data_IF_015372413739
#
_entry.id   IF_015372413739
#
_cell.length_a   1.000
_cell.length_b   1.000
_cell.length_c   1.000
_cell.angle_alpha   90.00
_cell.angle_beta   90.00
_cell.angle_gamma   90.00
#
_symmetry.space_group_name_H-M   'P 1'
#
loop_
_entity.id
_entity.type
_entity.pdbx_description
1 polymer ?
#
# COMPACT_ATOMS: atom_id res chain seq x y z
N UNK A 1 9.45 3.86 1.61
CA UNK A 1 10.08 3.82 2.99
C UNK A 1 10.33 4.98 4.02
N UNK A 2 8.99 4.80 5.40
CA UNK A 2 9.45 5.59 6.25
C UNK A 2 10.86 5.07 7.66
N UNK A 3 11.79 6.19 7.37
CA UNK A 3 13.07 6.16 8.05
C UNK A 3 12.35 7.21 9.29
N UNK A 4 12.64 6.38 10.33
CA UNK A 4 12.45 6.66 11.70
C UNK A 4 13.25 8.00 12.49
N UNK A 5 13.24 8.72 12.58
CA UNK A 5 14.34 9.60 12.95
C UNK A 5 15.59 9.54 14.18
N UNK A 6 16.40 9.68 14.44
CA UNK A 6 17.83 9.16 15.01
C UNK A 6 17.03 9.49 16.33
N UNK A 7 16.06 10.70 16.69
CA UNK A 7 16.29 11.51 18.36
C UNK A 7 15.13 9.93 18.90
N UNK A 8 14.29 9.77 17.67
CA UNK A 8 13.34 8.51 18.22
C UNK A 8 14.20 7.13 18.91
N UNK A 9 14.71 7.18 17.70
CA UNK A 9 15.83 5.73 18.03
C UNK A 9 16.45 5.62 19.39
N UNK A 10 16.96 6.72 19.55
CA UNK A 10 17.57 7.02 21.11
C UNK A 10 16.47 6.76 22.13
N UNK A 11 15.75 7.70 21.98
CA UNK A 11 14.46 8.09 23.02
C UNK A 11 13.70 6.72 23.17
N UNK A 12 13.63 5.62 22.50
CA UNK A 12 12.85 4.53 22.66
C UNK A 12 14.31 3.45 23.01
N UNK A 13 15.21 3.51 22.96
CA UNK A 13 16.64 2.84 23.54
C UNK A 13 16.70 1.27 22.53
N UNK A 14 16.33 1.97 21.24
CA UNK A 14 16.62 1.04 20.49
C UNK A 14 18.15 0.87 20.30
N UNK A 15 18.34 -0.27 20.55
CA UNK A 15 19.97 -1.14 20.41
C UNK A 15 19.97 -2.22 18.70
N UNK A 16 18.85 -3.06 18.33
CA UNK A 16 18.76 -3.79 17.60
C UNK A 16 17.96 -3.48 16.72
N UNK A 17 17.71 -3.48 15.21
CA UNK A 17 17.08 -3.51 14.10
C UNK A 17 16.03 -4.39 14.85
N UNK A 18 15.76 -5.62 15.01
CA UNK A 18 15.06 -6.30 15.15
C UNK A 18 14.02 -5.64 16.42
N UNK A 19 13.86 -4.52 17.12
CA UNK A 19 13.41 -4.12 18.28
C UNK A 19 12.54 -3.43 17.52
N UNK A 20 12.47 -2.62 16.48
CA UNK A 20 11.38 -1.92 15.11
C UNK A 20 10.64 -2.35 14.74
N UNK A 21 11.37 -3.59 14.17
CA UNK A 21 10.48 -4.03 13.27
C UNK A 21 9.60 -5.38 14.31
N UNK A 22 9.95 -5.76 14.89
CA UNK A 22 9.81 -7.63 15.76
C UNK A 22 8.96 -6.97 17.36
N UNK A 23 9.23 -5.43 17.96
CA UNK A 23 8.07 -5.48 18.81
C UNK A 23 7.20 -4.49 18.87
N UNK A 24 5.99 -5.02 19.49
CA UNK A 24 4.51 -3.97 18.98
C UNK A 24 4.51 -3.11 20.04
N UNK A 25 5.36 -2.96 20.98
CA UNK A 25 5.19 -1.48 21.84
C UNK A 25 6.55 -0.70 21.44
N UNK A 26 7.34 -1.10 20.56
CA UNK A 26 8.42 0.21 19.96
C UNK A 26 7.78 0.16 18.76
N UNK A 27 7.53 -0.18 18.13
CA UNK A 27 6.34 0.21 16.82
C UNK A 27 5.64 1.15 17.46
N UNK A 28 4.70 0.90 18.06
CA UNK A 28 3.59 1.70 18.44
C UNK A 28 4.01 3.25 19.01
N UNK A 29 5.18 3.07 19.84
CA UNK A 29 5.56 4.34 20.31
C UNK A 29 6.42 5.18 19.07
N UNK A 30 7.54 4.02 18.23
CA UNK A 30 8.01 5.19 16.95
C UNK A 30 6.76 5.87 16.41
N UNK A 31 5.79 5.02 16.14
CA UNK A 31 4.33 5.31 15.24
C UNK A 31 3.61 6.62 15.62
N UNK A 32 3.63 6.35 17.14
CA UNK A 32 3.29 8.04 17.63
C UNK A 32 4.04 9.39 17.52
N UNK A 33 5.75 9.18 17.96
CA UNK A 33 6.61 10.35 17.43
C UNK A 33 6.66 10.79 16.06
N UNK A 34 5.91 9.49 14.87
CA UNK A 34 6.02 10.39 13.83
C UNK A 34 4.77 10.57 13.46
N UNK A 35 3.76 10.81 14.20
CA UNK A 35 2.52 11.15 13.83
C UNK A 35 2.59 12.31 12.90
N UNK A 36 1.92 12.61 11.97
CA UNK A 36 1.84 13.90 11.15
C UNK A 36 0.46 14.83 10.90
N UNK A 37 -0.34 15.73 11.26
CA UNK A 37 -1.38 16.39 11.15
C UNK A 37 -2.60 15.01 11.32
N UNK A 38 -2.65 14.25 12.62
CA UNK A 38 -3.35 13.46 13.13
C UNK A 38 -3.64 12.75 12.17
N UNK A 39 -2.45 11.57 11.63
CA UNK A 39 -2.44 10.41 10.76
C UNK A 39 -0.87 9.84 11.36
N UNK A 40 -0.73 8.51 11.19
CA UNK A 40 -0.05 7.69 11.83
C UNK A 40 0.10 6.86 10.90
N UNK A 41 1.45 6.90 9.39
CA UNK A 41 1.55 5.82 9.00
C UNK A 41 2.22 4.87 8.83
N UNK A 42 1.70 3.35 8.70
CA UNK A 42 2.27 1.86 9.41
C UNK A 42 2.60 1.10 7.80
N UNK A 43 3.27 0.42 7.56
CA UNK A 43 4.18 -0.43 8.53
C UNK A 43 5.19 0.77 7.77
N UNK A 44 6.35 0.90 8.27
CA UNK A 44 7.63 1.58 8.46
C UNK A 44 8.42 1.46 7.02
N UNK A 45 7.69 -0.01 6.21
CA UNK A 45 9.07 -0.30 5.34
C UNK A 45 7.57 -1.53 4.77
N UNK A 46 7.72 -1.89 3.42
CA UNK A 46 7.02 -2.44 2.94
C UNK A 46 6.92 -3.63 2.15
N UNK A 47 7.59 -4.67 2.86
CA UNK A 47 7.77 -6.15 3.10
C UNK A 47 7.56 -6.59 3.83
N UNK A 48 6.24 -6.83 4.29
CA UNK A 48 5.77 -7.54 5.57
C UNK A 48 4.80 -8.37 4.72
N UNK A 49 4.58 -8.49 3.71
CA UNK A 49 3.28 -9.30 2.80
C UNK A 49 4.56 -9.76 2.34
N UNK A 50 5.17 -9.57 1.58
CA UNK A 50 6.06 -10.48 0.90
C UNK A 50 7.38 -11.01 1.94
N UNK A 51 7.41 -11.06 2.40
CA UNK A 51 8.19 -11.82 3.99
C UNK A 51 6.74 -12.91 4.19
N UNK A 52 5.39 -12.34 4.63
CA UNK A 52 4.63 -13.65 5.03
C UNK A 52 4.35 -14.27 3.53
N UNK A 53 4.64 -14.52 2.70
CA UNK A 53 4.87 -14.87 1.23
C UNK A 53 6.08 -16.36 1.33
N UNK A 54 6.55 -15.87 1.94
CA UNK A 54 8.19 -16.57 2.43
C UNK A 54 9.26 -15.54 1.56
N UNK A 55 9.30 -14.22 1.41
CA UNK A 55 10.82 -13.97 1.02
C UNK A 55 11.51 -13.20 2.65
N UNK A 56 12.83 -13.68 2.54
CA UNK A 56 13.69 -13.35 3.21
C UNK A 56 14.03 -11.57 3.88
N UNK A 57 13.48 -10.95 4.41
CA UNK A 57 13.98 -9.82 4.85
C UNK A 57 15.47 -9.44 5.29
N UNK A 58 16.04 -8.67 4.58
CA UNK A 58 17.47 -7.73 5.47
C UNK A 58 17.04 -6.61 6.48
N UNK A 59 16.83 -6.99 7.90
CA UNK A 59 16.64 -5.78 8.46
C UNK A 59 17.44 -4.95 8.95
N UNK A 60 17.48 -3.71 9.06
CA UNK A 60 18.38 -2.66 9.79
C UNK A 60 17.52 -1.40 10.50
N UNK A 61 18.03 -0.64 11.32
CA UNK A 61 17.25 0.60 11.46
C UNK A 61 16.60 1.69 10.55
N UNK A 62 17.25 1.64 9.59
CA UNK A 62 16.85 2.30 8.02
C UNK A 62 16.00 1.35 7.37
N UNK A 63 15.34 0.40 8.05
CA UNK A 63 14.14 -0.07 7.53
C UNK A 63 14.62 -1.63 6.90
N UNK A 64 13.16 -2.18 6.42
CA UNK A 64 13.30 -3.79 6.20
C UNK A 64 13.89 -3.68 4.25
N UNK A 65 14.43 -4.67 3.66
CA UNK A 65 14.99 -4.72 2.16
C UNK A 65 14.44 -6.10 1.72
N UNK A 66 13.78 -6.73 0.84
CA UNK A 66 13.92 -7.83 0.13
C UNK A 66 15.08 -7.82 -0.73
N UNK A 67 16.56 -8.17 -0.15
CA UNK A 67 17.58 -8.21 -1.86
C UNK A 67 17.41 -8.96 -2.84
N UNK A 68 17.10 -10.52 -2.45
CA UNK A 68 16.86 -11.52 -3.51
C UNK A 68 15.19 -12.19 -3.26
N UNK A 69 15.14 -12.40 -4.85
CA UNK A 69 13.77 -12.83 -4.75
C UNK A 69 13.28 -14.26 -4.46
N UNK A 70 12.35 -14.57 -3.60
CA UNK A 70 12.22 -16.19 -2.82
C UNK A 70 11.71 -17.08 -4.23
N UNK A 71 11.45 -16.62 -4.84
CA UNK A 71 11.21 -18.22 -6.14
C UNK A 71 12.06 -17.69 -7.24
N UNK A 72 11.78 -18.47 -7.81
CA UNK A 72 12.54 -18.68 -9.52
C UNK A 72 11.69 -18.80 -10.47
N UNK A 73 10.35 -19.22 -10.43
CA UNK A 73 9.35 -19.79 -11.32
C UNK A 73 8.28 -19.08 -11.03
N UNK A 74 6.89 -18.40 -11.96
CA UNK A 74 5.70 -17.94 -11.49
C UNK A 74 5.09 -18.73 -10.84
N UNK A 75 4.97 -20.16 -11.56
CA UNK A 75 4.15 -21.31 -11.24
C UNK A 75 4.45 -21.55 -9.14
N UNK A 76 5.54 -21.80 -9.10
CA UNK A 76 5.74 -21.53 -7.55
C UNK A 76 5.07 -20.43 -6.37
N UNK A 77 4.25 -19.47 -6.73
CA UNK A 77 3.63 -18.99 -6.47
C UNK A 77 1.69 -19.48 -6.37
N UNK A 78 1.61 -20.14 -7.20
CA UNK A 78 -0.10 -20.49 -7.05
C UNK A 78 -0.04 -21.61 -6.15
N UNK A 79 0.71 -21.80 -5.29
CA UNK A 79 0.72 -22.75 -4.05
C UNK A 79 0.29 -21.78 -2.30
N UNK A 80 1.43 -20.93 -2.53
CA UNK A 80 1.80 -20.28 -1.57
C UNK A 80 0.41 -19.33 -1.03
N UNK A 81 0.45 -19.58 0.59
CA UNK A 81 -0.64 -19.08 1.04
C UNK A 81 0.11 -17.82 1.96
N UNK A 82 -0.65 -16.75 2.90
CA UNK A 82 -0.13 -15.66 3.44
C UNK A 82 0.06 -16.18 5.08
N UNK A 83 1.18 -16.68 5.57
CA UNK A 83 1.91 -16.67 6.42
C UNK A 83 2.02 -15.55 7.63
N UNK A 84 1.61 -16.26 9.00
CA UNK A 84 1.76 -15.33 10.46
C UNK A 84 3.08 -15.49 10.39
N UNK A 85 3.88 -14.31 10.16
CA UNK A 85 5.47 -14.11 10.40
C UNK A 85 5.60 -13.00 11.87
N UNK A 86 6.45 -13.16 13.12
CA UNK A 86 6.79 -12.70 14.21
C UNK A 86 6.19 -10.80 14.04
N UNK A 87 7.15 -10.42 12.17
CA UNK A 87 7.17 -9.42 12.45
C UNK A 87 5.34 -8.71 11.99
N UNK A 88 4.68 -9.39 11.14
CA UNK A 88 3.01 -9.19 10.99
C UNK A 88 2.20 -8.96 12.02
N UNK A 89 2.45 -10.21 12.73
CA UNK A 89 2.01 -9.96 13.87
C UNK A 89 2.29 -9.05 15.25
N UNK A 90 2.96 -8.57 15.51
CA UNK A 90 3.99 -6.97 15.96
C UNK A 90 3.16 -5.92 15.08
N UNK A 91 3.08 -6.07 14.14
CA UNK A 91 2.82 -4.56 13.26
C UNK A 91 1.45 -4.92 13.43
N UNK A 92 0.65 -5.85 13.12
CA UNK A 92 -0.87 -5.44 13.42
C UNK A 92 -1.19 -5.64 14.87
N UNK A 93 -0.83 -6.00 15.75
CA UNK A 93 -0.57 -5.50 17.18
C UNK A 93 -0.38 -3.96 18.03
N UNK A 94 0.47 -3.49 16.91
CA UNK A 94 0.64 -2.08 17.31
C UNK A 94 -0.21 -1.37 16.82
N UNK A 95 -0.92 -1.45 15.52
CA UNK A 95 -1.62 -1.21 14.51
C UNK A 95 -2.87 -1.16 15.82
N UNK A 96 -3.69 -2.10 16.37
CA UNK A 96 -4.25 -2.75 16.95
C UNK A 96 -4.53 -1.29 18.15
N UNK A 97 -2.88 -1.57 18.99
CA UNK A 97 -3.03 -0.89 20.13
C UNK A 97 -3.07 1.05 19.61
N UNK A 98 -2.69 1.24 18.40
CA UNK A 98 -3.19 2.29 18.21
C UNK A 98 -4.23 2.96 17.91
N UNK A 99 -5.33 2.10 17.17
CA UNK A 99 -6.61 2.41 17.05
C UNK A 99 -7.34 2.48 18.29
N UNK A 100 -6.95 1.86 19.21
CA UNK A 100 -7.47 1.62 20.91
C UNK A 100 -7.32 2.87 21.34
N UNK A 101 -6.25 3.28 20.99
CA UNK A 101 -5.77 4.89 21.47
C UNK A 101 -6.44 5.75 20.69
N UNK A 102 -7.24 5.72 19.79
CA UNK A 102 -8.17 6.41 19.35
C UNK A 102 -7.25 7.44 17.77
N UNK A 103 -5.82 6.96 17.70
CA UNK A 103 -5.33 7.00 16.42
C UNK A 103 -5.84 6.80 15.08
N UNK A 104 -5.43 7.65 14.01
CA UNK A 104 -6.41 7.10 12.41
C UNK A 104 -4.91 6.94 12.28
N UNK A 105 -4.82 5.73 11.41
CA UNK A 105 -3.69 5.39 11.09
C UNK A 105 -3.92 5.01 9.48
N UNK A 106 -2.93 5.26 8.35
CA UNK A 106 -2.80 4.88 7.06
C UNK A 106 -2.07 3.83 6.97
N UNK A 107 -2.39 2.46 6.41
CA UNK A 107 -1.37 1.62 6.37
C UNK A 107 -1.42 1.25 4.83
N UNK A 108 0.04 1.30 4.71
CA UNK A 108 0.54 0.94 3.54
C UNK A 108 0.74 -0.52 2.71
N UNK A 109 0.35 -0.83 1.72
CA UNK A 109 -0.02 -1.68 0.98
C UNK A 109 0.94 -2.01 -0.15
N UNK A 110 1.74 -2.68 -0.91
CA UNK A 110 2.04 -2.86 -1.75
C UNK A 110 1.79 -3.19 -2.97
N UNK A 111 1.45 -2.66 -4.39
CA UNK A 111 0.57 -3.33 -5.25
C UNK A 111 0.98 -4.69 -5.98
N UNK A 112 0.44 -4.96 -7.12
CA UNK A 112 0.54 -6.15 -7.57
C UNK A 112 1.86 -6.31 -7.68
N UNK A 113 2.47 -5.19 -9.24
CA UNK A 113 4.30 -5.83 -9.90
C UNK A 113 4.83 -5.56 -8.83
N UNK A 114 5.16 -4.65 -7.43
CA UNK A 114 5.70 -4.38 -6.28
C UNK A 114 6.12 -5.63 -5.74
N UNK A 115 4.99 -6.42 -5.35
CA UNK A 115 4.87 -7.80 -4.72
C UNK A 115 5.50 -8.86 -5.62
N UNK A 116 5.25 -9.08 -6.44
CA UNK A 116 5.46 -9.83 -7.53
C UNK A 116 7.48 -9.66 -7.51
N UNK A 117 7.31 -8.66 -7.77
CA UNK A 117 9.12 -8.12 -8.10
C UNK A 117 10.12 -8.30 -6.58
N UNK A 118 9.38 -8.41 -5.37
CA UNK A 118 10.10 -8.72 -4.33
C UNK A 118 10.32 -10.35 -4.06
N UNK A 119 9.20 -11.11 -4.67
CA UNK A 119 8.91 -12.63 -4.83
C UNK A 119 9.77 -13.40 -5.82
N UNK A 120 9.71 -12.46 -7.14
CA UNK A 120 10.02 -13.15 -8.44
C UNK A 120 11.39 -12.03 -8.81
N UNK A 121 12.33 -12.76 -9.85
CA UNK A 121 13.09 -11.47 -10.32
C UNK A 121 12.43 -10.69 -11.47
N UNK A 122 12.40 -9.87 -11.40
CA UNK A 122 11.73 -8.53 -12.49
C UNK A 122 11.62 -8.82 -13.69
N UNK A 123 13.05 -9.83 -14.38
CA UNK A 123 12.28 -10.35 -15.48
C UNK A 123 11.58 -11.96 -15.99
N UNK A 124 11.67 -11.86 -14.93
CA UNK A 124 10.65 -13.43 -15.32
C UNK A 124 9.09 -12.94 -14.51
N UNK A 125 9.00 -11.61 -14.64
CA UNK A 125 7.52 -11.29 -13.77
C UNK A 125 7.09 -10.68 -15.54
N UNK A 126 7.91 -9.85 -15.94
CA UNK A 126 7.46 -9.15 -17.04
C UNK A 126 7.46 -10.06 -18.56
N UNK A 127 8.14 -11.12 -18.25
CA UNK A 127 7.96 -12.01 -19.27
C UNK A 127 6.72 -12.84 -19.12
N UNK A 128 6.29 -13.14 -18.03
CA UNK A 128 4.84 -13.64 -17.08
C UNK A 128 3.42 -12.98 -17.58
N UNK A 129 4.00 -11.60 -17.66
CA UNK A 129 2.33 -10.74 -17.47
C UNK A 129 2.36 -11.15 -19.30
N UNK A 130 3.35 -11.67 -20.41
CA UNK A 130 2.88 -11.64 -21.77
C UNK A 130 2.24 -12.60 -21.96
N UNK A 131 1.95 -14.19 -20.97
CA UNK A 131 1.34 -15.20 -21.23
C UNK A 131 0.45 -15.70 -20.01
N UNK A 132 0.04 -16.80 -20.56
CA UNK A 132 -1.14 -16.69 -19.96
C UNK A 132 -1.60 -17.48 -18.39
N UNK A 133 0.21 -17.61 -17.57
CA UNK A 133 0.79 -17.71 -16.04
C UNK A 133 0.02 -16.36 -15.72
N UNK A 134 0.72 -15.53 -16.64
CA UNK A 134 0.63 -13.82 -15.61
C UNK A 134 -0.43 -13.55 -15.35
N UNK A 135 -2.44 -13.93 -15.91
CA UNK A 135 -3.29 -13.47 -15.37
C UNK A 135 -3.42 -14.40 -14.07
N UNK A 136 -2.53 -15.46 -14.12
CA UNK A 136 -2.95 -16.25 -12.61
C UNK A 136 -2.40 -15.49 -11.34
N UNK A 137 -1.26 -15.68 -12.28
CA UNK A 137 0.20 -14.39 -11.36
C UNK A 137 -0.64 -13.47 -10.54
N UNK A 138 -1.70 -12.57 -11.52
CA UNK A 138 -2.10 -11.62 -11.33
C UNK A 138 -3.31 -11.45 -10.32
N UNK A 139 -4.05 -12.87 -10.38
CA UNK A 139 -5.06 -13.30 -9.77
C UNK A 139 -4.59 -13.82 -8.41
N UNK A 140 -3.78 -14.72 -7.94
CA UNK A 140 -3.40 -14.84 -6.97
C UNK A 140 -2.54 -13.90 -6.03
N UNK A 141 -1.82 -12.86 -6.77
CA UNK A 141 -1.72 -11.86 -5.86
C UNK A 141 -2.74 -10.79 -5.29
N UNK A 142 -4.15 -10.75 -6.25
CA UNK A 142 -4.76 -9.75 -5.47
C UNK A 142 -5.48 -10.56 -4.18
N UNK A 143 -6.23 -11.97 -4.71
CA UNK A 143 -6.08 -12.68 -3.25
C UNK A 143 -5.41 -12.45 -2.16
N UNK A 144 -3.78 -12.26 -2.04
CA UNK A 144 -2.81 -11.58 -0.95
C UNK A 144 -3.08 -10.58 -0.56
N UNK A 145 -3.33 -9.34 -1.11
CA UNK A 145 -3.49 -7.98 -0.68
C UNK A 145 -5.05 -7.79 -0.79
N UNK A 146 -6.29 -8.72 -1.15
CA UNK A 146 -7.49 -7.97 -0.20
C UNK A 146 -7.15 -8.86 0.76
N UNK A 147 -7.12 -10.10 1.08
CA UNK A 147 -6.70 -10.90 2.43
C UNK A 147 -6.24 -9.65 3.75
N UNK A 148 -4.44 -8.89 3.33
CA UNK A 148 -3.47 -8.17 3.49
C UNK A 148 -4.37 -6.79 4.37
N UNK A 149 -4.82 -6.21 3.09
CA UNK A 149 -5.92 -5.26 3.81
C UNK A 149 -7.05 -5.44 4.65
N UNK A 150 -7.52 -6.90 4.38
CA UNK A 150 -8.72 -6.95 5.36
C UNK A 150 -8.20 -7.09 7.13
N UNK A 151 -6.83 -7.69 6.86
CA UNK A 151 -5.92 -7.44 8.25
C UNK A 151 -5.79 -6.77 8.84
N UNK A 152 -5.62 -5.26 8.24
CA UNK A 152 -5.03 -4.11 8.16
C UNK A 152 -6.33 -3.20 8.63
N UNK A 153 -8.03 -3.32 8.28
CA UNK A 153 -8.94 -2.71 8.21
C UNK A 153 -9.36 -3.49 9.62
N UNK A 154 -9.78 -4.67 9.95
CA UNK A 154 -10.01 -5.43 11.12
C UNK A 154 -9.57 -4.70 12.68
N UNK A 155 -8.08 -3.77 12.31
CA UNK A 155 -7.30 -3.67 13.30
C UNK A 155 -7.27 -1.89 13.17
N UNK A 156 -8.27 -1.60 12.74
CA UNK A 156 -8.65 -0.09 12.44
C UNK A 156 -8.24 1.04 11.50
N UNK A 157 -7.19 0.43 10.78
CA UNK A 157 -6.80 1.19 9.59
C UNK A 157 -7.95 1.80 9.32
N UNK A 158 -7.70 3.32 9.01
CA UNK A 158 -8.87 4.09 7.91
C UNK A 158 -8.39 4.46 6.86
N UNK A 159 -7.37 4.35 6.20
CA UNK A 159 -6.43 4.59 5.03
C UNK A 159 -6.01 3.16 4.53
N UNK A 160 -6.55 2.82 3.48
CA UNK A 160 -5.32 1.85 2.85
C UNK A 160 -4.49 2.44 1.65
N UNK A 161 -3.34 3.00 1.97
CA UNK A 161 -2.18 3.49 1.36
C UNK A 161 -2.00 2.60 -0.09
N UNK A 162 -2.18 3.04 -1.11
CA UNK A 162 -1.69 2.11 -2.22
C UNK A 162 -0.40 2.41 -2.43
N UNK A 163 0.79 1.51 -2.89
CA UNK A 163 1.83 2.01 -3.96
C UNK A 163 2.44 0.83 -4.24
N UNK A 164 2.37 1.33 -5.85
CA UNK A 164 2.97 0.36 -6.86
C UNK A 164 4.05 1.17 -7.90
N UNK A 165 5.09 0.83 -7.15
CA UNK A 165 5.93 2.17 -7.99
C UNK A 165 6.34 1.53 -9.40
N UNK A 166 6.62 0.15 -9.27
CA UNK A 166 7.02 -0.54 -10.50
C UNK A 166 5.75 -0.36 -11.71
N UNK A 167 4.36 -0.13 -11.43
CA UNK A 167 3.94 0.03 -11.93
C UNK A 167 3.56 1.03 -12.77
N UNK A 168 4.26 2.05 -13.32
CA UNK A 168 4.47 3.10 -14.25
C UNK A 168 4.32 2.68 -15.74
N UNK A 169 3.74 3.71 -16.49
CA UNK A 169 4.25 3.94 -17.85
C UNK A 169 5.74 4.03 -18.38
N UNK A 170 6.05 4.38 -17.50
CA UNK A 170 7.78 4.43 -17.65
C UNK A 170 8.48 3.62 -17.71
N UNK A 171 8.29 2.42 -16.82
CA UNK A 171 8.84 1.19 -16.58
C UNK A 171 7.95 0.04 -17.55
N UNK A 172 6.82 -0.41 -17.63
CA UNK A 172 6.27 -0.70 -18.15
C UNK A 172 6.11 -0.39 -19.70
N UNK A 173 6.10 0.28 -19.96
CA UNK A 173 5.72 0.87 -20.94
C UNK A 173 3.84 1.09 -21.64
N UNK A 174 3.30 2.28 -22.17
CA UNK A 174 1.85 2.60 -22.14
C UNK A 174 1.46 1.20 -22.51
N UNK A 175 1.29 0.14 -23.74
CA UNK A 175 0.97 -1.09 -23.89
C UNK A 175 0.79 -2.30 -23.07
N UNK A 176 1.61 -2.57 -22.69
CA UNK A 176 1.89 -3.51 -21.22
C UNK A 176 0.86 -2.75 -20.07
N UNK A 177 1.16 -1.31 -19.42
CA UNK A 177 0.41 -0.98 -18.56
C UNK A 177 -0.97 -1.02 -18.88
N UNK A 178 -1.38 -0.23 -19.85
CA UNK A 178 -3.19 -0.48 -19.84
C UNK A 178 -3.89 -1.94 -20.02
N UNK A 179 -2.82 -2.66 -20.78
CA UNK A 179 -3.86 -4.27 -21.35
C UNK A 179 -3.49 -5.02 -20.39
N UNK A 180 -2.11 -5.05 -19.30
CA UNK A 180 -2.41 -6.12 -19.30
C UNK A 180 -2.71 -6.04 -17.05
N UNK A 181 -1.75 -4.58 -17.20
CA UNK A 181 -1.92 -3.97 -15.42
C UNK A 181 -3.22 -3.40 -15.06
N UNK A 182 -3.68 -2.31 -15.58
CA UNK A 182 -4.88 -1.73 -15.37
C UNK A 182 -6.01 -2.51 -15.34
N UNK A 183 -6.31 -3.30 -15.84
CA UNK A 183 -7.43 -5.06 -15.59
C UNK A 183 -7.58 -5.27 -14.15
N UNK A 184 -6.42 -5.43 -13.84
CA UNK A 184 -6.35 -6.02 -12.66
C UNK A 184 -5.75 -5.01 -11.23
N UNK A 185 -5.80 -4.21 -12.16
CA UNK A 185 -5.41 -3.25 -10.64
C UNK A 185 -7.14 -2.50 -10.62
N UNK A 186 -7.78 -2.03 -11.53
CA UNK A 186 -9.02 -1.91 -11.65
C UNK A 186 -10.16 -2.88 -10.72
N UNK A 187 -9.71 -4.64 -11.23
CA UNK A 187 -10.29 -5.38 -9.98
C UNK A 187 -10.03 -5.79 -8.72
N UNK A 188 -8.85 -5.40 -8.73
CA UNK A 188 -8.52 -5.14 -7.10
C UNK A 188 -9.30 -3.81 -6.12
N UNK A 189 -8.97 -2.33 -6.71
CA UNK A 189 -9.82 -1.54 -6.32
C UNK A 189 -11.19 -1.67 -6.08
N UNK A 190 -12.19 -2.26 -7.17
CA UNK A 190 -13.14 -2.64 -7.19
C UNK A 190 -13.41 -3.53 -5.72
N UNK A 191 -12.77 -4.55 -5.31
CA UNK A 191 -12.98 -5.38 -4.79
C UNK A 191 -12.82 -4.99 -3.17
N UNK A 192 -11.08 -4.38 -3.12
CA UNK A 192 -11.01 -3.38 -1.77
C UNK A 192 -12.65 -2.51 -1.46
N UNK A 193 -12.80 -1.79 -2.81
CA UNK A 193 -14.14 -0.82 -2.22
C UNK A 193 -15.59 -1.57 -1.50
N UNK A 194 -15.94 -2.13 -2.58
CA UNK A 194 -16.62 -3.19 -2.21
C UNK A 194 -16.35 -4.13 -0.53
N UNK A 195 -15.56 -4.35 -0.13
CA UNK A 195 -15.30 -5.06 0.93
C UNK A 195 -15.24 -4.15 2.09
N UNK A 196 -14.53 -2.76 1.73
CA UNK A 196 -14.22 -1.99 2.77
C UNK A 196 -15.21 -0.61 2.48
N UNK A 197 -16.26 -0.48 2.55
CA UNK A 197 -17.25 0.78 1.65
C UNK A 197 -16.53 2.07 2.40
N UNK A 198 -16.35 1.94 3.72
CA UNK A 198 -15.83 3.30 4.51
C UNK A 198 -14.62 3.48 4.83
N UNK A 199 -13.58 2.79 3.65
CA UNK A 199 -12.21 2.36 4.39
C UNK A 199 -11.84 3.75 2.56
N UNK A 200 -10.97 5.16 3.17
CA UNK A 200 -10.10 5.16 1.80
C UNK A 200 -8.87 4.66 0.91
N UNK A 201 -8.89 4.40 -0.02
CA UNK A 201 -7.73 3.60 -0.96
C UNK A 201 -7.27 4.78 -1.30
N UNK A 202 -6.24 5.23 -0.96
CA UNK A 202 -4.80 6.60 -1.51
C UNK A 202 -3.93 6.16 -2.41
N UNK A 203 -4.26 6.25 -3.29
CA UNK A 203 -3.42 5.31 -4.46
C UNK A 203 -2.11 6.60 -4.38
N UNK A 204 -1.03 6.05 -4.44
CA UNK A 204 0.93 6.92 -4.76
C UNK A 204 0.08 8.15 -6.23
N UNK A 205 1.26 8.99 -5.72
CA UNK A 205 0.67 10.14 -6.93
C UNK A 205 1.38 9.47 -8.36
N UNK A 206 2.69 8.51 -8.44
CA UNK A 206 3.38 7.99 -9.42
C UNK A 206 2.05 7.09 -10.44
N UNK A 207 1.50 6.48 -9.42
CA UNK A 207 0.73 5.27 -9.73
C UNK A 207 -0.63 6.57 -10.20
N UNK A 208 -1.03 7.08 -9.44
CA UNK A 208 -2.45 8.17 -10.13
C UNK A 208 -1.64 9.09 -11.68
N UNK A 209 -0.37 9.28 -11.90
CA UNK A 209 -0.22 10.26 -12.86
C UNK A 209 0.14 9.13 -14.19
N UNK A 210 0.08 7.87 -13.85
CA UNK A 210 0.53 6.88 -15.02
C UNK A 210 -0.69 6.42 -15.85
N UNK A 211 -1.87 6.76 -14.46
CA UNK A 211 -3.55 6.47 -15.05
C UNK A 211 -4.30 7.68 -15.83
N UNK A 212 -3.48 8.87 -15.63
CA UNK A 212 -3.99 10.20 -15.86
C UNK A 212 -3.76 10.00 -17.39
N UNK A 213 -2.30 9.59 -17.53
CA UNK A 213 -1.72 9.89 -18.92
C UNK A 213 -2.14 9.34 -19.81
N UNK A 214 -2.31 7.87 -19.23
CA UNK A 214 -2.96 6.65 -20.34
C UNK A 214 -4.80 6.78 -20.33
N UNK A 215 -5.41 7.90 -19.78
CA UNK A 215 -6.97 8.26 -20.10
C UNK A 215 -7.65 6.99 -19.37
N UNK A 216 -6.99 6.44 -18.27
CA UNK A 216 -7.43 5.07 -17.39
C UNK A 216 -8.46 5.74 -16.26
N UNK A 217 -8.29 6.69 -15.78
CA UNK A 217 -9.51 7.65 -14.99
C UNK A 217 -9.88 8.39 -15.33
N UNK A 218 -10.31 9.42 -14.80
CA UNK A 218 -10.94 10.81 -14.09
C UNK A 218 -10.58 11.35 -12.91
N UNK A 219 -10.49 12.51 -12.99
CA UNK A 219 -10.58 13.63 -11.41
C UNK A 219 -11.30 14.09 -10.95
N UNK A 220 -12.31 13.88 -10.08
CA UNK A 220 -13.27 14.66 -9.38
C UNK A 220 -12.75 15.55 -7.95
N UNK A 221 -12.42 16.82 -7.95
CA UNK A 221 -12.34 17.46 -6.62
C UNK A 221 -13.41 17.44 -5.65
N UNK A 222 -12.97 17.28 -4.57
CA UNK A 222 -13.46 17.08 -3.13
C UNK A 222 -12.87 18.37 -2.74
N UNK A 223 -13.60 19.49 -1.96
CA UNK A 223 -13.60 20.52 -0.92
C UNK A 223 -13.34 20.43 0.22
N UNK A 224 -12.15 20.22 1.05
CA UNK A 224 -12.56 20.73 2.47
C UNK A 224 -12.22 22.53 2.86
N UNK A 225 -11.93 22.11 4.47
CA UNK A 225 -12.01 23.49 4.71
C UNK A 225 -10.66 24.93 4.57
N UNK A 226 -11.12 25.60 4.07
CA UNK A 226 -10.16 26.44 3.96
C UNK A 226 -8.75 26.68 5.15
N UNK A 227 -7.69 26.80 4.27
CA UNK A 227 -6.45 26.92 5.37
C UNK A 227 -6.07 25.63 5.92
N UNK A 228 -6.88 24.47 5.99
CA UNK A 228 -6.41 23.00 6.28
C UNK A 228 -5.37 22.22 5.85
N UNK A 229 -4.49 21.55 6.26
CA UNK A 229 -3.46 20.52 5.87
C UNK A 229 -4.00 19.48 5.01
N UNK A 230 -3.02 19.02 4.15
CA UNK A 230 -3.57 17.42 3.44
C UNK A 230 -4.34 16.46 4.21
N UNK A 231 -3.77 16.20 5.45
CA UNK A 231 -3.66 15.32 6.31
C UNK A 231 -5.18 15.71 7.56
N UNK A 232 -5.42 16.91 7.76
CA UNK A 232 -7.00 17.46 8.11
C UNK A 232 -8.08 17.47 6.93
N UNK A 233 -7.83 17.42 5.80
CA UNK A 233 -8.43 17.25 4.54
C UNK A 233 -8.84 15.69 4.74
N UNK A 234 -7.91 14.78 4.46
CA UNK A 234 -8.34 13.69 4.53
C UNK A 234 -8.94 13.46 5.80
N UNK A 235 -8.61 13.72 7.25
CA UNK A 235 -9.13 13.27 8.38
C UNK A 235 -10.86 14.15 8.22
N UNK A 236 -11.34 14.80 7.18
CA UNK A 236 -12.69 15.40 7.21
C UNK A 236 -13.42 14.30 6.11
N UNK A 237 -12.71 13.75 5.27
CA UNK A 237 -13.20 12.60 4.09
C UNK A 237 -13.13 11.76 4.87
N UNK A 238 -12.29 11.10 5.87
CA UNK A 238 -12.28 9.87 6.45
C UNK A 238 -13.86 9.56 6.75
N UNK A 239 -14.03 8.21 6.44
CA UNK A 239 -15.08 7.44 6.70
C UNK A 239 -16.35 7.63 5.28
N UNK A 240 -16.54 8.13 4.38
CA UNK A 240 -16.73 8.48 3.10
C UNK A 240 -16.09 7.15 2.08
N UNK A 241 -15.34 6.90 2.24
CA UNK A 241 -15.11 5.73 1.03
C UNK A 241 -14.52 6.20 0.16
N UNK A 242 -13.71 5.59 -1.15
CA UNK A 242 -13.45 5.99 -2.34
C UNK A 242 -12.23 6.29 -2.46
N UNK A 243 -11.50 6.47 -3.77
CA UNK A 243 -10.26 6.42 -3.97
C UNK A 243 -9.95 7.75 -4.02
N UNK A 244 -8.93 7.98 -3.28
CA UNK A 244 -7.83 9.36 -3.87
C UNK A 244 -6.77 8.74 -4.32
N UNK A 245 -6.33 10.26 -4.67
CA UNK A 245 -4.96 9.87 -5.50
C UNK A 245 -4.45 11.38 -5.72
N UNK A 246 -2.96 11.18 -7.08
CA UNK A 246 -2.52 12.26 -7.44
C UNK A 246 -1.45 13.24 -5.81
N UNK A 247 -1.53 12.68 -5.13
CA UNK A 247 -1.10 13.81 -3.92
C UNK A 247 -0.29 12.41 -3.25
N UNK A 248 0.18 12.74 -2.03
CA UNK A 248 1.66 11.43 -1.50
C UNK A 248 1.59 11.90 0.43
N UNK A 249 0.98 10.92 0.79
CA UNK A 249 0.93 10.76 2.06
C UNK A 249 2.25 11.63 3.08
N UNK A 250 3.51 11.15 2.51
CA UNK A 250 4.47 12.01 2.85
C UNK A 250 4.60 13.76 3.11
N UNK A 251 3.29 14.17 2.73
CA UNK A 251 3.37 15.69 3.02
C UNK A 251 1.74 15.54 3.35
N UNK A 252 1.19 15.28 4.77
CA UNK A 252 0.46 15.25 5.06
C UNK A 252 0.43 16.39 5.85
N UNK A 253 1.43 17.03 5.99
CA UNK A 253 1.30 18.82 6.73
C UNK A 253 1.18 19.75 5.46
N UNK A 254 1.36 19.48 4.28
CA UNK A 254 1.27 20.75 3.49
C UNK A 254 -0.28 21.23 3.72
N UNK A 255 -0.17 22.56 3.06
CA UNK A 255 -1.44 23.26 3.01
C UNK A 255 -1.99 22.80 1.90
N UNK A 256 -3.15 22.05 1.93
CA UNK A 256 -3.87 21.02 0.54
C UNK A 256 -4.96 21.47 1.05
N UNK A 257 -5.83 21.82 1.35
CA UNK A 257 -7.35 22.10 1.20
C UNK A 257 -8.35 21.08 0.42
N UNK A 258 -8.10 19.94 -0.50
CA UNK A 258 -8.81 19.23 -1.75
C UNK A 258 -8.22 18.30 -1.54
N UNK A 259 -9.41 17.15 -1.96
CA UNK A 259 -8.41 16.06 -2.33
C UNK A 259 -9.10 15.70 -4.11
N UNK A 260 -7.92 14.67 -4.65
CA UNK A 260 -8.63 14.28 -6.12
C UNK A 260 -9.29 12.88 -5.85
N UNK A 261 -10.40 12.37 -6.03
CA UNK A 261 -11.15 11.55 -6.55
C UNK A 261 -10.70 11.34 -7.46
N UNK A 262 -10.52 9.50 -7.29
CA UNK A 262 -10.28 8.79 -9.02
C UNK A 262 -11.94 7.98 -9.20
N UNK A 263 -12.08 8.70 -10.26
CA UNK A 263 -13.47 7.56 -11.10
C UNK A 263 -12.99 6.94 -12.03
N UNK A 264 -13.30 5.74 -12.32
CA UNK A 264 -13.37 5.05 -13.12
C UNK A 264 -14.15 4.54 -14.03
N UNK A 265 -15.32 5.02 -13.71
CA UNK A 265 -16.48 4.66 -14.30
C UNK A 265 -17.02 4.41 -15.92
N UNK A 266 -16.61 5.33 -16.19
CA UNK A 266 -16.78 5.39 -17.94
C UNK A 266 -16.17 3.75 -18.76
N UNK A 267 -15.40 3.18 -17.71
CA UNK A 267 -14.20 1.73 -18.30
C UNK A 267 -15.13 0.68 -17.43
N UNK A 268 -16.19 0.78 -16.23
CA UNK A 268 -16.64 -0.33 -15.91
C UNK A 268 -18.01 -0.77 -17.30
N UNK A 269 -18.60 0.43 -17.37
CA UNK A 269 -19.67 -0.19 -18.78
C UNK A 269 -19.03 -0.29 -20.27
N UNK A 270 -17.57 -0.27 -20.24
CA UNK A 270 -17.17 -1.04 -21.68
C UNK A 270 -16.75 -2.33 -21.21
N UNK A 271 -16.53 -2.88 -20.40
CA UNK A 271 -15.93 -4.52 -20.35
C UNK A 271 -17.34 -5.30 -19.68
N UNK A 272 -18.73 -4.64 -19.63
CA UNK A 272 -20.03 -5.11 -19.61
C UNK A 272 -20.83 -5.95 -20.89
N UNK A 273 -20.19 -5.09 -22.00
CA UNK A 273 -20.31 -5.17 -23.29
C UNK A 273 -19.87 -5.71 -23.93
#
# INVERSE_FOLDING_TARGET
HLQIPNHLLEELSVVHPQDIHMNAVVIFQAAQGMEQSGWIRLPFCNTLLAEALGATPTLSVAGARIKEPAFAKPEELMTIQVQETARLCAMFEALAQLSKAGKKVAYNIEGPLTLLCALLPMNKVFSALRKPVGKQMLSQVEEWIVRYAEMAVERGAKIISFADPIATVDILGSQMFVNQYVPCLLQLLIRLQERFPDTVIHLCGKLTQSLIDTKQCTLTRWEGQKGQSYGQTLTEFCGEGGIVGHYCLNYLGASRNYLELIDFTEKRNKNER
#
